data_IF_869264248025
#
_entry.id   IF_869264248025
#
_cell.length_a   1.000
_cell.length_b   1.000
_cell.length_c   1.000
_cell.angle_alpha   90.00
_cell.angle_beta   90.00
_cell.angle_gamma   90.00
#
_symmetry.space_group_name_H-M   'P 1'
#
loop_
_entity.id
_entity.type
_entity.pdbx_description
1 polymer ?
#
# COMPACT_ATOMS: atom_id res chain seq x y z
N UNK A 1 -4.52 -4.20 12.36
CA UNK A 1 -3.44 -3.53 13.47
C UNK A 1 -3.42 -2.46 13.21
N UNK A 2 -2.70 -1.39 14.03
CA UNK A 2 -3.11 0.33 14.02
C UNK A 2 -2.82 1.07 12.55
N UNK A 3 -2.17 0.20 11.92
CA UNK A 3 -1.96 0.71 10.08
C UNK A 3 -2.88 0.16 9.88
N UNK A 4 -3.43 -0.63 9.51
CA UNK A 4 -5.06 -0.91 9.06
C UNK A 4 -6.22 -0.31 9.42
N UNK A 5 -6.71 0.19 11.00
CA UNK A 5 -7.49 1.04 11.58
C UNK A 5 -7.59 2.55 10.77
N UNK A 6 -5.79 2.93 11.18
CA UNK A 6 -5.78 4.10 10.35
C UNK A 6 -6.15 4.48 9.04
N UNK A 7 -5.79 3.45 7.98
CA UNK A 7 -6.46 3.56 6.43
C UNK A 7 -7.89 3.41 6.54
N UNK A 8 -8.50 2.34 7.60
CA UNK A 8 -10.24 2.43 7.70
C UNK A 8 -10.74 3.29 7.98
N UNK A 9 -10.01 4.21 8.90
CA UNK A 9 -10.67 5.69 9.15
C UNK A 9 -10.44 6.70 8.23
N UNK A 10 -9.74 6.17 7.34
CA UNK A 10 -9.56 7.39 5.88
C UNK A 10 -10.67 6.87 4.65
N UNK A 11 -11.47 5.43 5.07
CA UNK A 11 -12.42 5.08 4.50
C UNK A 11 -13.45 6.39 4.01
N UNK A 12 -14.14 7.10 4.95
CA UNK A 12 -14.81 8.63 4.68
C UNK A 12 -14.14 9.23 3.69
N UNK A 13 -13.18 9.77 3.62
CA UNK A 13 -12.17 9.75 2.64
C UNK A 13 -11.36 9.83 1.04
N UNK A 14 -11.01 8.49 1.23
CA UNK A 14 -11.02 7.41 -0.01
C UNK A 14 -11.11 7.62 -1.02
N UNK A 15 -13.01 8.02 -1.56
CA UNK A 15 -13.35 8.89 -2.45
C UNK A 15 -12.90 9.68 -3.06
N UNK A 16 -12.38 10.99 -1.83
CA UNK A 16 -11.71 12.27 -2.38
C UNK A 16 -10.36 11.73 -2.33
N UNK A 17 -9.78 10.66 -2.02
CA UNK A 17 -8.20 10.80 -2.65
C UNK A 17 -7.92 9.49 -4.13
N UNK A 18 -8.97 9.36 -4.24
CA UNK A 18 -9.58 8.41 -5.74
C UNK A 18 -9.46 9.90 -6.63
N UNK A 19 -10.30 10.71 -6.34
CA UNK A 19 -10.69 11.85 -7.37
C UNK A 19 -9.18 12.91 -7.37
N UNK A 20 -8.33 12.68 -6.45
CA UNK A 20 -7.13 13.34 -6.27
C UNK A 20 -6.26 12.78 -7.28
N UNK A 21 -6.11 11.26 -7.54
CA UNK A 21 -5.27 10.28 -8.19
C UNK A 21 -5.85 10.25 -9.83
N UNK A 22 -7.07 10.59 -9.57
CA UNK A 22 -7.90 10.93 -10.85
C UNK A 22 -7.61 12.24 -11.91
N UNK A 23 -7.43 13.19 -10.96
CA UNK A 23 -6.87 14.69 -11.18
C UNK A 23 -5.71 14.74 -11.62
N UNK A 24 -4.79 13.70 -10.86
CA UNK A 24 -3.21 13.87 -11.61
C UNK A 24 -2.92 13.14 -12.50
N UNK A 25 -3.36 12.36 -12.99
CA UNK A 25 -3.74 11.56 -14.84
C UNK A 25 -3.78 12.86 -15.58
N UNK A 26 -4.47 14.30 -15.19
CA UNK A 26 -4.17 14.97 -15.94
C UNK A 26 -2.58 16.02 -15.99
N UNK A 27 -2.24 16.36 -17.13
CA UNK A 27 -1.00 17.16 -17.18
C UNK A 27 -1.34 18.77 -16.38
N UNK A 28 -0.51 18.68 -15.34
CA UNK A 28 -0.05 20.07 -14.58
C UNK A 28 0.27 19.71 -13.30
N UNK A 29 0.87 21.05 -12.62
CA UNK A 29 1.72 21.16 -11.61
C UNK A 29 1.18 19.78 -10.86
N UNK A 30 -0.10 19.37 -10.20
CA UNK A 30 -0.14 19.04 -9.30
C UNK A 30 0.26 17.14 -9.62
N UNK A 31 0.32 17.12 -11.16
CA UNK A 31 1.02 15.58 -11.39
C UNK A 31 2.58 15.78 -10.99
N UNK A 32 3.20 16.57 -11.21
CA UNK A 32 4.61 16.92 -10.72
C UNK A 32 4.79 16.39 -9.12
N UNK A 33 3.94 17.38 -8.20
CA UNK A 33 3.92 17.33 -6.84
C UNK A 33 3.82 15.51 -6.41
N UNK A 34 2.55 15.46 -7.00
CA UNK A 34 2.16 13.36 -7.17
C UNK A 34 3.44 12.82 -7.13
N UNK A 35 3.92 12.84 -8.19
CA UNK A 35 5.33 11.78 -8.71
C UNK A 35 6.35 12.47 -7.98
N UNK A 36 6.63 13.37 -7.38
CA UNK A 36 7.46 13.84 -6.57
C UNK A 36 7.56 13.13 -5.22
N UNK A 37 6.26 13.62 -4.88
CA UNK A 37 5.51 12.57 -3.20
C UNK A 37 5.25 11.05 -3.55
N UNK A 38 5.33 10.07 -4.67
CA UNK A 38 5.77 8.81 -5.41
C UNK A 38 6.97 8.51 -4.76
N UNK A 39 7.96 9.15 -5.51
CA UNK A 39 9.35 9.17 -5.50
C UNK A 39 9.91 8.76 -3.85
N UNK A 40 9.18 9.98 -3.21
CA UNK A 40 10.05 9.71 -1.91
C UNK A 40 9.98 9.36 -1.07
N UNK A 41 8.10 9.14 -1.37
CA UNK A 41 7.52 7.99 -0.34
C UNK A 41 8.12 6.18 -0.42
N UNK A 42 8.09 6.06 -1.61
CA UNK A 42 8.68 4.58 -2.09
C UNK A 42 9.92 4.48 -1.63
N UNK A 43 11.14 5.61 -1.72
CA UNK A 43 12.59 5.59 -1.20
C UNK A 43 12.68 5.48 0.38
N UNK A 44 11.23 6.19 0.82
CA UNK A 44 11.36 5.86 2.36
C UNK A 44 10.94 4.18 2.49
N UNK A 45 9.86 3.76 2.37
CA UNK A 45 9.62 2.64 1.94
C UNK A 45 10.39 1.36 1.72
N UNK A 46 11.27 1.56 0.47
CA UNK A 46 11.89 0.81 0.66
C UNK A 46 13.06 0.79 1.51
N UNK A 47 13.62 1.43 1.91
CA UNK A 47 14.76 1.90 3.38
C UNK A 47 13.86 1.35 4.69
N UNK A 48 13.10 1.25 4.83
CA UNK A 48 12.38 1.20 5.83
C UNK A 48 12.10 -0.42 5.74
N UNK A 49 11.71 -1.13 5.02
CA UNK A 49 11.60 -2.82 4.63
C UNK A 49 13.22 -2.85 4.52
N UNK A 50 14.19 -2.43 4.53
CA UNK A 50 15.44 -3.15 4.05
C UNK A 50 16.18 -2.62 5.49
N UNK A 51 15.49 -1.53 6.39
CA UNK A 51 15.62 -1.79 8.06
C UNK A 51 15.21 -2.71 8.91
N UNK A 52 13.75 -2.91 8.41
CA UNK A 52 13.05 -4.40 9.25
C UNK A 52 13.53 -5.55 8.87
N UNK A 53 14.27 -6.29 7.94
CA UNK A 53 14.67 -7.31 7.16
C UNK A 53 16.30 -7.07 6.96
N UNK A 54 17.34 -6.29 7.60
CA UNK A 54 18.32 -6.41 7.73
C UNK A 54 19.20 -7.12 7.62
N UNK A 55 18.73 -8.10 9.30
CA UNK A 55 19.72 -9.53 8.93
C UNK A 55 19.35 -10.41 8.39
N UNK A 56 18.11 -10.33 7.23
CA UNK A 56 17.83 -11.57 6.11
C UNK A 56 17.63 -10.77 4.74
N UNK A 57 17.83 -9.89 4.84
CA UNK A 57 18.25 -8.84 3.42
C UNK A 57 18.86 -9.84 2.22
N UNK A 58 20.03 -10.96 2.49
CA UNK A 58 20.40 -12.24 1.94
C UNK A 58 19.81 -13.02 1.19
N UNK A 59 19.07 -13.51 2.10
CA UNK A 59 17.77 -14.16 2.45
C UNK A 59 16.40 -14.13 1.43
N UNK A 60 16.32 -13.04 1.48
CA UNK A 60 14.90 -12.05 0.51
C UNK A 60 14.70 -12.81 -0.73
N UNK A 61 14.10 -13.38 -1.39
CA UNK A 61 13.89 -13.98 -2.51
C UNK A 61 13.35 -12.41 -3.47
N UNK A 62 12.49 -11.18 -2.61
CA UNK A 62 12.58 -10.07 -3.44
C UNK A 62 13.07 -9.02 -2.91
N UNK A 63 13.76 -8.05 -3.84
CA UNK A 63 14.15 -7.26 -3.30
C UNK A 63 13.73 -6.11 -2.53
N UNK A 64 13.98 -5.02 -1.60
CA UNK A 64 13.21 -3.87 -0.83
C UNK A 64 12.56 -2.87 -1.55
N UNK A 65 13.60 -2.48 -3.14
CA UNK A 65 12.48 -2.28 -3.85
C UNK A 65 11.32 -2.54 -4.98
N UNK A 66 11.13 -4.08 -4.56
CA UNK A 66 10.34 -5.22 -5.29
C UNK A 66 9.22 -5.16 -4.35
N UNK A 67 9.77 -5.55 -3.38
CA UNK A 67 8.35 -5.36 -2.22
C UNK A 67 7.78 -4.27 -2.04
N UNK A 68 8.23 -3.05 -1.72
CA UNK A 68 7.84 -1.77 -1.42
C UNK A 68 6.94 -1.07 -2.20
N UNK A 69 7.37 -1.60 -3.92
CA UNK A 69 6.13 -1.42 -5.13
C UNK A 69 4.92 -2.17 -5.07
N UNK A 70 5.35 -3.45 -4.60
CA UNK A 70 4.03 -4.60 -4.20
C UNK A 70 3.02 -3.94 -3.14
N UNK A 71 3.68 -3.62 -1.86
CA UNK A 71 2.78 -2.78 -1.32
C UNK A 71 2.24 -1.68 -1.59
N UNK A 72 2.74 -0.99 -2.36
CA UNK A 72 2.20 0.35 -2.29
C UNK A 72 0.83 -0.26 -3.66
N UNK A 73 1.02 -0.96 -4.12
CA UNK A 73 0.26 -1.47 -5.26
C UNK A 73 -1.25 -1.89 -4.51
N UNK A 74 -0.80 -2.79 -3.72
CA UNK A 74 -1.92 -3.39 -2.82
C UNK A 74 -2.75 -2.59 -1.87
N UNK A 75 -1.85 -1.53 -0.89
CA UNK A 75 -2.54 -0.29 -0.52
C UNK A 75 -3.64 0.37 -1.41
N UNK A 76 -2.84 0.77 -2.08
CA UNK A 76 -3.80 1.88 -2.80
C UNK A 76 -5.05 0.58 -3.98
N UNK A 77 -5.06 -0.69 -4.14
CA UNK A 77 -6.16 -1.27 -4.40
C UNK A 77 -7.05 -1.12 -3.09
N UNK A 78 -6.53 -1.48 -1.69
CA UNK A 78 -7.16 -1.45 -0.42
C UNK A 78 -8.20 -0.39 -0.49
N UNK A 79 -7.60 0.73 -0.70
CA UNK A 79 -8.37 2.60 -0.81
C UNK A 79 -9.08 2.26 -1.67
N UNK A 80 -9.02 1.58 -2.89
CA UNK A 80 -9.95 1.79 -4.01
C UNK A 80 -11.29 0.71 -3.48
N UNK A 81 -11.03 -0.15 -3.05
CA UNK A 81 -12.38 -1.54 -2.45
C UNK A 81 -13.00 -0.48 -1.20
N UNK A 82 -12.08 0.17 -0.29
CA UNK A 82 -12.57 0.69 0.58
C UNK A 82 -13.55 2.34 -0.04
N UNK A 83 -12.81 2.75 -0.75
CA UNK A 83 -13.88 3.43 -1.26
C UNK A 83 -15.31 3.24 -1.78
N UNK A 84 -15.44 1.67 -2.29
CA UNK A 84 -16.67 1.12 -2.96
C UNK A 84 -17.58 0.68 -1.69
N UNK A 85 -16.97 0.08 -0.49
CA UNK A 85 -17.12 -0.56 0.58
C UNK A 85 -18.96 0.02 1.30
N UNK A 86 -19.84 0.09 0.83
CA UNK A 86 -21.38 0.53 1.32
C UNK A 86 -22.02 0.41 2.28
N UNK A 87 -21.52 -1.01 2.72
CA UNK A 87 -22.33 -1.63 3.59
C UNK A 87 -21.48 -2.06 4.83
N UNK A 88 -21.43 -3.03 5.59
CA UNK A 88 -20.64 -3.66 6.63
C UNK A 88 -20.16 -5.10 5.64
N UNK A 89 -21.12 -5.97 5.09
CA UNK A 89 -20.52 -6.81 4.52
C UNK A 89 -19.36 -6.48 3.58
N UNK A 90 -19.29 -5.92 2.69
CA UNK A 90 -18.11 -5.28 1.69
C UNK A 90 -17.25 -4.77 2.91
N UNK A 91 -17.50 -4.17 3.89
CA UNK A 91 -15.82 -4.18 5.10
C UNK A 91 -15.03 -5.39 5.13
N UNK A 92 -16.34 -6.40 5.82
CA UNK A 92 -15.62 -7.35 6.40
C UNK A 92 -14.84 -8.02 5.25
N UNK A 93 -15.60 -7.74 3.62
CA UNK A 93 -14.67 -8.13 3.07
C UNK A 93 -13.07 -7.48 2.30
N UNK A 94 -13.09 -6.76 2.69
CA UNK A 94 -12.22 -5.39 2.57
C UNK A 94 -10.94 -5.87 3.70
N UNK A 95 -11.30 -5.87 4.55
CA UNK A 95 -10.89 -6.34 5.95
C UNK A 95 -9.88 -7.68 5.91
N UNK A 96 -10.63 -8.64 5.44
CA UNK A 96 -10.09 -10.05 4.97
C UNK A 96 -8.92 -10.04 4.08
N UNK A 97 -9.45 -8.65 2.42
CA UNK A 97 -8.41 -8.87 1.48
C UNK A 97 -6.76 -8.20 2.14
N UNK A 98 -7.25 -7.39 2.97
CA UNK A 98 -6.12 -6.65 3.87
C UNK A 98 -4.99 -7.86 4.68
N UNK A 99 -6.07 -8.62 5.11
CA UNK A 99 -5.27 -9.85 5.93
C UNK A 99 -4.91 -11.14 5.14
N UNK A 100 -5.39 -11.09 3.66
CA UNK A 100 -4.28 -12.02 3.31
C UNK A 100 -3.59 -11.19 2.58
N UNK A 101 -3.48 -10.04 2.12
CA UNK A 101 -2.13 -9.78 1.53
C UNK A 101 -1.04 -9.55 3.01
N UNK A 102 -1.57 -9.28 4.09
CA UNK A 102 -0.17 -9.04 5.13
C UNK A 102 0.05 -10.84 4.76
N UNK A 103 -0.57 -11.66 5.34
CA UNK A 103 -0.14 -13.01 5.30
C UNK A 103 0.55 -13.43 3.78
N UNK A 104 0.05 -13.09 2.90
CA UNK A 104 0.75 -13.21 1.56
C UNK A 104 2.33 -12.73 1.25
N UNK A 105 2.33 -11.44 1.83
CA UNK A 105 3.37 -10.74 1.90
C UNK A 105 4.47 -11.05 3.64
N UNK A 106 4.06 -11.85 4.46
CA UNK A 106 4.72 -12.82 5.02
C UNK A 106 5.74 -13.95 5.00
N UNK A 107 5.00 -14.46 3.58
CA UNK A 107 4.96 -15.45 3.06
C UNK A 107 6.53 -15.02 2.05
N UNK A 108 6.44 -14.53 1.37
CA UNK A 108 6.96 -13.94 -0.05
C UNK A 108 8.31 -13.09 0.64
N UNK A 109 8.13 -12.44 1.96
CA UNK A 109 9.48 -11.68 2.43
C UNK A 109 10.28 -12.21 3.15
N UNK A 110 9.71 -13.82 3.68
CA UNK A 110 10.25 -15.23 4.58
C UNK A 110 10.33 -16.09 4.40
N UNK A 111 9.77 -15.71 2.75
CA UNK A 111 10.17 -17.62 2.50
C UNK A 111 12.18 -18.29 1.39
N UNK A 112 11.99 -19.51 3.41
CA UNK A 112 12.70 -20.47 3.23
C UNK A 112 12.06 -21.39 2.54
N UNK A 113 12.91 -22.23 1.97
CA UNK A 113 12.42 -23.55 0.69
C UNK A 113 12.05 -24.55 2.33
#
# INVERSE_FOLDING_TARGET
>A
DNLWEALREMRTWAPFMVEILALGAHRGPIKTYLEEFVGESMELLEKGIGTVFADDLAAMEVSPGRLARLVRVSMYGLIVELAYARDEDALLAVDQTYADLRDTFAVIAVQRG
#
